data_IF_172511921143
#
_entry.id   IF_172511921143
#
_cell.length_a   1.000
_cell.length_b   1.000
_cell.length_c   1.000
_cell.angle_alpha   90.00
_cell.angle_beta   90.00
_cell.angle_gamma   90.00
#
_symmetry.space_group_name_H-M   'P 1'
#
loop_
_entity.id
_entity.type
_entity.pdbx_description
1 polymer ?
#
# COMPACT_ATOMS: atom_id res chain seq x y z
N UNK A 1 19.56 22.02 -31.21
CA UNK A 1 19.74 20.65 -29.79
C UNK A 1 18.75 20.94 -28.64
N UNK A 2 18.07 22.00 -28.41
CA UNK A 2 16.87 22.05 -27.30
C UNK A 2 15.58 21.43 -27.30
N UNK A 3 15.46 21.21 -28.38
CA UNK A 3 14.00 20.34 -28.39
C UNK A 3 14.31 19.06 -28.17
N UNK A 4 15.32 18.60 -28.24
CA UNK A 4 15.23 16.88 -27.47
C UNK A 4 15.34 16.32 -26.15
N UNK A 5 15.61 17.31 -25.38
CA UNK A 5 15.59 17.30 -23.89
C UNK A 5 13.84 17.59 -23.39
N UNK A 6 13.27 18.27 -23.90
CA UNK A 6 11.81 18.49 -23.35
C UNK A 6 10.83 17.53 -23.62
N UNK A 7 10.62 16.71 -24.53
CA UNK A 7 10.52 15.04 -24.80
C UNK A 7 10.55 14.11 -23.87
N UNK A 8 11.47 13.93 -23.33
CA UNK A 8 12.34 13.10 -22.61
C UNK A 8 11.17 13.33 -20.92
N UNK A 9 11.56 14.88 -20.62
CA UNK A 9 11.11 15.29 -19.14
C UNK A 9 9.49 15.05 -18.79
N UNK A 10 8.81 15.39 -20.49
CA UNK A 10 7.75 15.14 -20.45
C UNK A 10 6.98 13.85 -20.06
N UNK A 11 7.88 12.92 -20.84
CA UNK A 11 7.06 11.32 -20.70
C UNK A 11 8.03 10.80 -19.82
N UNK A 12 8.41 11.58 -18.78
CA UNK A 12 8.68 11.27 -17.04
C UNK A 12 8.01 11.87 -16.09
N UNK A 13 7.35 12.91 -16.13
CA UNK A 13 6.31 13.83 -15.51
C UNK A 13 4.84 12.83 -15.34
N UNK A 14 4.41 12.13 -16.13
CA UNK A 14 3.17 11.48 -16.00
C UNK A 14 3.12 10.22 -15.09
N UNK A 15 4.75 9.46 -15.47
CA UNK A 15 5.10 8.03 -14.73
C UNK A 15 5.44 8.05 -13.76
N UNK A 16 5.59 9.69 -12.91
CA UNK A 16 6.12 9.81 -11.58
C UNK A 16 4.91 10.33 -10.78
N UNK A 17 4.06 10.77 -11.28
CA UNK A 17 2.80 11.27 -10.92
C UNK A 17 1.65 10.23 -10.91
N UNK A 18 1.82 9.25 -11.79
CA UNK A 18 1.34 7.81 -11.47
C UNK A 18 1.75 6.80 -10.32
N UNK A 19 3.14 7.03 -10.58
CA UNK A 19 4.12 6.04 -9.11
C UNK A 19 3.55 6.76 -7.63
N UNK A 20 3.75 7.76 -7.45
CA UNK A 20 3.38 8.92 -6.65
C UNK A 20 2.03 8.59 -6.04
N UNK A 21 0.98 8.23 -7.02
CA UNK A 21 -0.51 8.04 -6.68
C UNK A 21 -0.73 6.76 -5.90
N UNK A 22 0.46 5.46 -6.78
CA UNK A 22 0.63 4.38 -6.17
C UNK A 22 0.65 4.17 -5.13
N UNK A 23 1.99 4.84 -4.61
CA UNK A 23 2.64 4.99 -3.39
C UNK A 23 1.46 5.80 -1.89
N UNK A 24 1.09 6.57 -2.56
CA UNK A 24 0.01 6.96 -1.71
C UNK A 24 -1.21 6.31 -1.38
N UNK A 25 -2.25 5.35 -2.35
CA UNK A 25 -2.65 4.54 -2.51
C UNK A 25 -2.50 3.58 -1.25
N UNK A 26 -1.19 2.80 -1.56
CA UNK A 26 -0.37 1.79 -1.24
C UNK A 26 -0.64 2.16 0.84
N UNK A 27 0.21 3.18 0.70
CA UNK A 27 0.12 3.88 1.87
C UNK A 27 -1.61 3.91 3.03
N UNK A 28 -2.00 4.57 2.33
CA UNK A 28 -3.80 4.55 2.76
C UNK A 28 -4.14 3.52 3.06
N UNK A 29 -4.18 2.49 2.08
CA UNK A 29 -4.81 0.87 2.62
C UNK A 29 -4.07 0.26 3.07
N UNK A 30 -2.88 0.54 3.41
CA UNK A 30 -2.11 0.03 4.98
C UNK A 30 -2.76 0.12 5.98
N UNK A 31 -3.26 1.78 5.95
CA UNK A 31 -3.41 2.16 7.03
C UNK A 31 -4.98 2.20 7.68
N UNK A 32 -5.54 2.08 6.02
CA UNK A 32 -7.29 1.38 6.66
C UNK A 32 -7.23 -0.37 7.02
N UNK A 33 -6.12 -0.68 7.06
CA UNK A 33 -6.18 -2.33 7.09
C UNK A 33 -5.56 -2.50 8.24
N UNK A 34 -4.23 -1.44 8.87
CA UNK A 34 -3.81 -1.48 10.52
C UNK A 34 -4.64 -1.07 10.96
N UNK A 35 -6.24 0.02 10.80
CA UNK A 35 -7.27 0.46 11.29
C UNK A 35 -8.15 -0.98 11.85
N UNK A 36 -8.40 -1.74 10.38
CA UNK A 36 -9.26 -3.01 11.07
C UNK A 36 -8.71 -4.15 11.72
N UNK A 37 -6.85 -4.07 11.31
CA UNK A 37 -6.12 -5.14 12.48
C UNK A 37 -6.59 -4.84 13.93
N UNK A 38 -6.46 -3.52 13.90
CA UNK A 38 -6.29 -3.12 15.84
C UNK A 38 -7.82 -3.23 16.35
N UNK A 39 -8.70 -2.79 15.40
CA UNK A 39 -10.22 -3.19 15.82
C UNK A 39 -10.50 -4.51 15.96
N UNK A 40 -9.75 -5.37 15.25
CA UNK A 40 -9.78 -7.26 15.54
C UNK A 40 -9.09 -7.54 16.23
N UNK A 41 -8.15 -6.92 16.86
CA UNK A 41 -7.18 -7.37 18.18
C UNK A 41 -8.48 -6.60 19.47
N UNK A 42 -8.91 -5.68 19.60
CA UNK A 42 -9.16 -4.79 20.44
C UNK A 42 -10.66 -5.99 20.32
N UNK A 43 -11.49 -6.40 19.80
CA UNK A 43 -12.92 -7.30 20.00
C UNK A 43 -12.16 -8.04 19.98
N UNK A 44 -11.36 -9.58 19.75
CA UNK A 44 -10.25 -10.46 19.96
C UNK A 44 -10.33 -10.57 21.76
N UNK A 45 -9.83 -9.08 22.43
CA UNK A 45 -9.05 -9.39 23.56
C UNK A 45 -7.86 -9.41 23.43
N UNK A 46 -7.05 -9.21 22.52
CA UNK A 46 -5.92 -9.32 22.14
C UNK A 46 -5.03 -8.06 22.47
N UNK A 47 -3.99 -7.97 23.21
CA UNK A 47 -2.89 -6.66 23.41
C UNK A 47 -2.89 -6.34 21.82
N UNK A 48 -2.96 -4.79 21.79
CA UNK A 48 -3.02 -3.77 20.85
C UNK A 48 -1.91 -4.07 20.27
N UNK A 49 -1.78 -4.58 18.87
CA UNK A 49 -0.10 -4.35 18.57
C UNK A 49 0.34 -5.70 18.04
N UNK A 50 -0.39 -6.88 18.59
CA UNK A 50 -0.07 -8.40 18.55
C UNK A 50 0.32 -8.85 17.44
N UNK A 51 -0.15 -8.18 16.20
CA UNK A 51 -0.05 -8.72 14.71
C UNK A 51 1.30 -7.75 14.42
N UNK A 52 1.92 -7.12 14.76
CA UNK A 52 3.24 -6.22 14.39
C UNK A 52 4.13 -7.48 15.20
N UNK A 53 4.18 -7.23 16.54
CA UNK A 53 4.63 -8.33 17.01
C UNK A 53 4.95 -9.65 16.43
N UNK A 54 4.06 -10.22 15.60
CA UNK A 54 4.09 -11.24 15.11
C UNK A 54 5.28 -11.33 13.99
N UNK A 55 4.68 -10.42 13.08
CA UNK A 55 5.14 -9.93 12.08
C UNK A 55 6.57 -9.75 12.07
N UNK A 56 7.26 -9.50 13.07
CA UNK A 56 8.66 -8.91 13.29
C UNK A 56 9.02 -9.65 13.70
N UNK A 57 8.98 -10.98 14.72
CA UNK A 57 9.01 -11.78 15.07
C UNK A 57 9.68 -12.80 13.69
N UNK A 58 8.71 -13.15 13.15
CA UNK A 58 8.56 -13.92 12.05
C UNK A 58 9.37 -13.48 10.94
N UNK A 59 9.93 -11.79 10.49
CA UNK A 59 10.81 -11.82 9.60
C UNK A 59 11.72 -11.50 9.85
N UNK A 60 12.24 -10.65 11.06
CA UNK A 60 13.60 -10.32 11.63
C UNK A 60 13.93 -11.00 13.07
N UNK A 61 13.02 -11.86 13.38
CA UNK A 61 13.68 -13.10 14.24
C UNK A 61 14.05 -11.84 15.37
N UNK A 62 13.49 -10.84 15.73
CA UNK A 62 13.30 -10.27 16.82
C UNK A 62 12.06 -10.71 18.04
N UNK A 63 12.93 -10.72 19.35
CA UNK A 63 12.31 -11.19 20.62
C UNK A 63 11.98 -10.21 21.44
N UNK A 64 12.29 -9.22 20.94
CA UNK A 64 12.41 -7.92 22.10
C UNK A 64 10.36 -7.58 22.33
N UNK A 65 10.07 -7.78 23.37
CA UNK A 65 8.42 -6.97 23.15
C UNK A 65 8.05 -5.70 23.70
N UNK A 66 9.00 -4.64 22.85
CA UNK A 66 8.78 -3.28 23.30
C UNK A 66 8.03 -2.82 22.42
N UNK A 67 7.65 -1.17 22.66
CA UNK A 67 6.74 -0.53 21.97
C UNK A 67 7.79 -0.12 20.48
N UNK A 68 8.81 -0.58 20.41
CA UNK A 68 9.73 -0.04 19.40
C UNK A 68 9.51 -0.80 18.20
N UNK A 69 9.58 -2.51 18.52
CA UNK A 69 9.22 -3.55 17.53
C UNK A 69 7.86 -3.70 17.48
N UNK A 70 6.82 -3.09 18.35
CA UNK A 70 5.32 -3.08 17.84
C UNK A 70 5.35 -1.84 16.49
N UNK A 71 6.11 -0.58 17.00
CA UNK A 71 5.90 0.61 15.99
C UNK A 71 6.90 -0.19 14.89
N UNK A 72 8.04 -1.04 14.83
CA UNK A 72 8.82 -1.69 13.84
C UNK A 72 7.78 -2.37 12.68
N UNK A 73 7.22 -3.26 13.33
CA UNK A 73 6.09 -4.22 12.75
C UNK A 73 5.36 -3.42 11.86
N UNK A 74 4.36 -2.54 12.51
CA UNK A 74 3.80 -1.13 11.74
C UNK A 74 4.42 -0.36 10.80
N UNK A 75 5.71 -0.27 11.11
CA UNK A 75 6.53 0.65 9.50
C UNK A 75 7.12 -0.32 8.48
N UNK A 76 6.84 -1.35 9.04
CA UNK A 76 7.01 -3.03 8.20
C UNK A 76 5.58 -3.17 7.23
N UNK A 77 4.76 -2.95 7.66
CA UNK A 77 3.48 -3.75 7.53
C UNK A 77 3.12 -2.16 6.23
N UNK A 78 3.47 -0.95 6.53
CA UNK A 78 3.58 0.38 5.72
C UNK A 78 3.71 0.48 4.73
N UNK A 79 5.31 -0.34 4.82
CA UNK A 79 6.47 -0.65 3.65
C UNK A 79 5.81 -1.36 3.12
N UNK A 80 5.53 -2.39 2.87
CA UNK A 80 5.12 -3.24 2.56
C UNK A 80 3.85 -3.23 1.57
N UNK A 81 2.87 -2.44 2.40
CA UNK A 81 1.30 -1.70 1.13
C UNK A 81 2.00 -0.82 0.52
N UNK A 82 3.07 0.55 0.65
CA UNK A 82 3.64 1.05 -0.48
C UNK A 82 4.44 0.61 -1.38
N UNK A 83 5.24 -0.39 -0.93
CA UNK A 83 5.59 -0.85 -2.52
C UNK A 83 4.40 -1.97 -3.09
N UNK A 84 3.55 -2.66 -2.32
CA UNK A 84 2.45 -3.04 -3.64
C UNK A 84 1.85 -1.87 -4.40
N UNK A 85 1.57 -1.12 -3.23
CA UNK A 85 0.55 0.25 -3.95
C UNK A 85 1.73 0.90 -5.48
N UNK A 86 2.98 1.04 -5.16
CA UNK A 86 3.87 0.88 -6.16
C UNK A 86 3.72 -0.14 -7.53
N UNK A 87 3.65 -1.16 -7.26
CA UNK A 87 3.77 -2.76 -7.79
C UNK A 87 2.49 -2.42 -8.78
N UNK A 88 1.35 -2.11 -8.13
CA UNK A 88 0.05 -2.24 -8.78
C UNK A 88 -0.03 -1.17 -9.45
N UNK A 89 0.43 -0.31 -9.52
CA UNK A 89 0.50 1.07 -10.14
C UNK A 89 1.31 1.21 -11.30
N UNK A 90 2.53 -0.11 -11.44
CA UNK A 90 3.01 0.25 -12.85
C UNK A 90 2.51 -0.24 -13.62
N UNK A 91 1.34 -1.16 -13.92
CA UNK A 91 0.30 -1.56 -15.12
C UNK A 91 -0.39 -0.02 -16.26
N UNK A 92 -0.96 1.04 -14.82
CA UNK A 92 -1.03 1.55 -15.13
C UNK A 92 -0.37 3.27 -15.68
N UNK A 93 0.80 2.67 -15.51
CA UNK A 93 2.12 3.63 -15.88
C UNK A 93 2.02 3.45 -17.66
N UNK A 94 1.71 1.72 -17.62
CA UNK A 94 1.96 1.58 -19.34
C UNK A 94 0.73 1.81 -20.35
N UNK A 95 -0.35 1.80 -19.62
CA UNK A 95 -1.59 1.78 -20.30
C UNK A 95 -2.84 2.79 -20.12
N UNK A 96 -2.65 3.59 -21.08
CA UNK A 96 -3.72 5.07 -20.37
C UNK A 96 -5.44 4.28 -20.35
N UNK A 97 -5.77 2.95 -21.37
CA UNK A 97 -6.99 2.42 -21.58
C UNK A 97 -7.34 1.78 -20.32
N UNK A 98 -6.28 1.30 -19.77
CA UNK A 98 -6.56 0.25 -18.33
C UNK A 98 -6.83 1.09 -17.28
N UNK A 99 -6.31 2.49 -17.34
CA UNK A 99 -6.50 3.25 -15.78
C UNK A 99 -8.20 3.38 -16.48
N UNK A 100 -8.97 4.21 -17.42
CA UNK A 100 -10.10 4.79 -17.39
C UNK A 100 -11.38 3.66 -17.21
N UNK A 101 -10.65 2.21 -17.87
CA UNK A 101 -11.55 1.07 -17.90
C UNK A 101 -11.87 0.85 -16.20
N UNK A 102 -10.24 0.60 -15.59
CA UNK A 102 -10.43 0.12 -14.04
C UNK A 102 -11.25 1.34 -13.04
N UNK A 103 -11.18 2.46 -13.67
CA UNK A 103 -11.61 3.53 -13.12
C UNK A 103 -13.27 3.59 -12.48
N UNK A 104 -13.94 3.08 -13.66
CA UNK A 104 -15.55 2.59 -13.56
C UNK A 104 -15.85 1.41 -13.19
N UNK A 105 -14.88 0.30 -13.02
CA UNK A 105 -15.18 -0.76 -12.48
C UNK A 105 -14.67 -0.96 -10.85
N UNK A 106 -13.74 -0.65 -10.81
CA UNK A 106 -13.09 -0.47 -9.32
C UNK A 106 -13.86 -0.83 -8.39
N UNK A 107 -14.51 0.12 -8.09
CA UNK A 107 -15.06 0.56 -6.88
C UNK A 107 -16.20 -0.68 -6.57
N UNK A 108 -16.99 -1.34 -7.84
CA UNK A 108 -17.76 -2.54 -8.01
C UNK A 108 -16.90 -3.50 -7.43
N UNK A 109 -16.19 -3.77 -8.58
CA UNK A 109 -15.06 -5.15 -8.23
C UNK A 109 -14.49 -4.66 -6.53
N UNK A 110 -14.27 -3.61 -5.63
CA UNK A 110 -13.51 -3.33 -4.68
C UNK A 110 -14.90 -3.43 -3.21
N UNK A 111 -16.36 -3.42 -4.09
CA UNK A 111 -17.20 -3.85 -3.12
C UNK A 111 -17.59 -5.20 -3.21
N UNK A 112 -17.19 -5.71 -4.40
CA UNK A 112 -17.99 -7.08 -4.76
C UNK A 112 -16.82 -8.22 -3.82
N UNK A 113 -15.47 -7.87 -4.10
CA UNK A 113 -14.60 -8.77 -3.61
C UNK A 113 -14.61 -8.35 -1.17
N UNK A 114 -14.93 -7.19 -1.62
CA UNK A 114 -15.42 -6.89 0.26
C UNK A 114 -16.63 -7.78 0.62
N UNK A 115 -17.43 -7.92 -0.07
CA UNK A 115 -18.88 -8.37 0.28
C UNK A 115 -18.72 -9.66 0.42
N UNK A 116 -17.58 -10.54 -0.70
CA UNK A 116 -17.78 -12.14 -0.42
C UNK A 116 -16.74 -12.43 0.75
N UNK A 117 -16.17 -11.46 1.20
CA UNK A 117 -15.25 -12.21 2.29
C UNK A 117 -16.30 -11.91 3.73
#
# INVERSE_FOLDING_TARGET
>A
MKHARTSILQRFKPRLAVAGSGLAAGAISSLAISALILLVEKIADLPVGTFYLVLVSALLQMQEHTVTTVALGFLLHLAAGSVMGVVISVPFCVSKRSFVSSGRYAPVYGLAAGFVL
#
